data_IF_584190919565
#
_entry.id   IF_584190919565
#
_cell.length_a   1.000
_cell.length_b   1.000
_cell.length_c   1.000
_cell.angle_alpha   90.00
_cell.angle_beta   90.00
_cell.angle_gamma   90.00
#
_symmetry.space_group_name_H-M   'P 1'
#
loop_
_entity.id
_entity.type
_entity.pdbx_description
1 polymer ?
#
# COMPACT_ATOMS: atom_id res chain seq x y z
N UNK A 1 0.96 -48.64 32.82
CA UNK A 1 0.24 -49.88 31.96
C UNK A 1 -0.87 -49.98 31.28
N UNK A 2 -0.88 -50.42 29.78
CA UNK A 2 -1.94 -50.67 28.98
C UNK A 2 -3.09 -50.71 29.74
N UNK A 3 -4.38 -49.98 28.50
CA UNK A 3 -4.28 -50.48 26.96
C UNK A 3 -5.35 -49.36 26.17
N UNK A 4 -4.87 -49.54 24.72
CA UNK A 4 -5.60 -48.36 24.10
C UNK A 4 -6.02 -49.82 23.36
N UNK A 5 -7.44 -49.79 22.83
CA UNK A 5 -7.94 -50.52 21.42
C UNK A 5 -9.18 -50.27 21.23
N UNK A 6 -8.85 -49.55 19.97
CA UNK A 6 -10.05 -49.55 18.81
C UNK A 6 -9.79 -49.70 17.52
N UNK A 7 -9.63 -50.65 16.46
CA UNK A 7 -11.17 -50.31 15.40
C UNK A 7 -12.10 -51.79 14.89
N UNK A 8 -13.64 -51.13 14.68
CA UNK A 8 -13.79 -51.80 13.48
C UNK A 8 -15.23 -50.94 13.44
N UNK A 9 -15.53 -50.33 12.41
CA UNK A 9 -17.06 -50.27 11.46
C UNK A 9 -16.99 -50.92 10.52
N UNK A 10 -18.74 -51.15 10.24
CA UNK A 10 -19.02 -50.77 9.29
C UNK A 10 -20.29 -50.41 8.50
N UNK A 11 -20.45 -49.41 8.08
CA UNK A 11 -21.59 -49.00 6.91
C UNK A 11 -23.08 -49.35 7.24
N UNK A 12 -23.78 -48.16 7.03
CA UNK A 12 -24.77 -47.36 6.44
C UNK A 12 -25.87 -48.12 5.92
N UNK A 13 -27.35 -47.15 5.82
CA UNK A 13 -27.47 -46.22 4.83
C UNK A 13 -28.45 -45.27 5.10
N UNK A 14 -28.40 -43.84 4.25
CA UNK A 14 -29.36 -42.94 4.28
C UNK A 14 -30.85 -43.12 4.84
N UNK A 15 -31.29 -41.98 5.09
CA UNK A 15 -32.92 -41.76 5.03
C UNK A 15 -32.78 -40.27 4.64
N UNK A 16 -33.20 -39.85 3.29
CA UNK A 16 -33.63 -38.54 2.57
C UNK A 16 -35.03 -38.28 3.62
N UNK A 17 -35.21 -37.02 3.61
CA UNK A 17 -36.50 -36.28 4.02
C UNK A 17 -36.28 -34.93 2.85
N UNK A 18 -37.08 -34.68 2.59
CA UNK A 18 -37.37 -33.42 1.12
C UNK A 18 -38.41 -32.68 1.41
N UNK A 19 -38.42 -31.49 2.22
CA UNK A 19 -39.30 -30.24 1.60
C UNK A 19 -40.56 -29.92 2.38
N UNK A 20 -40.25 -28.99 3.02
CA UNK A 20 -41.44 -27.26 2.93
C UNK A 20 -40.51 -26.07 2.99
N UNK A 21 -41.20 -25.45 2.10
CA UNK A 21 -40.86 -24.79 1.62
C UNK A 21 -41.61 -23.18 2.44
N UNK A 22 -40.55 -22.17 3.08
CA UNK A 22 -40.60 -20.82 2.94
C UNK A 22 -39.97 -19.74 2.78
N UNK A 23 -40.52 -19.26 1.64
CA UNK A 23 -39.63 -17.98 1.00
C UNK A 23 -38.95 -16.78 1.80
N UNK A 24 -37.71 -16.76 1.68
CA UNK A 24 -36.68 -15.49 2.54
C UNK A 24 -35.82 -15.98 3.74
N UNK A 25 -35.61 -17.02 3.48
CA UNK A 25 -34.03 -16.61 4.39
C UNK A 25 -32.78 -17.24 2.96
N UNK A 26 -32.00 -16.00 3.52
CA UNK A 26 -30.37 -16.62 3.03
C UNK A 26 -30.14 -17.52 3.42
N UNK A 27 -29.80 -18.55 3.23
CA UNK A 27 -29.18 -19.79 3.57
C UNK A 27 -27.71 -19.34 2.93
N UNK A 28 -26.95 -18.64 3.84
CA UNK A 28 -25.35 -18.23 3.39
C UNK A 28 -24.65 -19.99 3.56
N UNK A 29 -24.73 -20.84 2.54
CA UNK A 29 -23.52 -21.86 2.82
C UNK A 29 -22.24 -21.50 3.76
N UNK A 30 -22.28 -21.94 5.30
CA UNK A 30 -21.12 -22.26 5.66
C UNK A 30 -19.68 -21.32 5.63
N UNK A 31 -20.54 -20.56 6.77
CA UNK A 31 -19.52 -19.37 7.07
C UNK A 31 -18.86 -20.07 8.60
N UNK A 32 -17.94 -20.42 8.39
CA UNK A 32 -16.96 -21.26 9.50
C UNK A 32 -16.47 -19.89 10.83
N UNK A 33 -15.98 -20.41 11.74
CA UNK A 33 -15.24 -19.47 13.07
C UNK A 33 -13.95 -19.07 12.33
N UNK A 34 -13.65 -19.14 11.93
CA UNK A 34 -12.47 -18.58 11.17
C UNK A 34 -12.67 -17.68 9.97
N UNK A 35 -14.19 -17.41 9.76
CA UNK A 35 -14.18 -16.40 9.28
C UNK A 35 -14.44 -14.91 9.90
N UNK A 36 -14.95 -15.28 11.12
CA UNK A 36 -15.75 -14.22 11.98
C UNK A 36 -14.16 -13.56 12.62
N UNK A 37 -13.74 -14.75 13.15
CA UNK A 37 -13.05 -14.59 14.58
C UNK A 37 -11.37 -14.83 14.13
N UNK A 38 -10.76 -13.82 14.69
CA UNK A 38 -9.38 -13.64 14.59
C UNK A 38 -8.45 -14.64 15.93
N UNK A 39 -9.41 -14.56 17.04
CA UNK A 39 -8.56 -14.77 18.44
C UNK A 39 -9.87 -14.97 19.41
N UNK A 40 -10.03 -16.88 19.69
CA UNK A 40 -10.82 -16.84 20.74
C UNK A 40 -10.03 -17.26 22.05
N UNK A 41 -10.30 -16.21 23.17
CA UNK A 41 -9.83 -16.47 24.67
C UNK A 41 -10.47 -17.22 25.62
N UNK A 42 -10.56 -18.13 26.32
CA UNK A 42 -10.89 -18.46 27.16
C UNK A 42 -10.29 -18.44 28.52
N UNK A 43 -10.72 -17.24 29.55
CA UNK A 43 -9.89 -17.23 30.62
C UNK A 43 -11.12 -17.80 31.85
N UNK A 44 -10.42 -18.36 32.39
CA UNK A 44 -11.06 -18.94 34.10
C UNK A 44 -10.25 -18.13 34.67
N UNK A 45 -10.61 -18.31 36.16
CA UNK A 45 -10.20 -17.66 37.63
C UNK A 45 -8.45 -18.07 37.48
N UNK A 46 -8.02 -18.80 37.05
CA UNK A 46 -6.46 -19.81 36.89
C UNK A 46 -5.92 -20.03 35.87
N UNK A 47 -6.77 -20.28 34.48
CA UNK A 47 -5.96 -20.52 33.67
C UNK A 47 -6.72 -20.22 32.39
N UNK A 48 -5.82 -19.51 31.56
CA UNK A 48 -5.92 -18.82 29.92
C UNK A 48 -5.92 -19.85 28.89
N UNK A 49 -6.88 -19.94 28.12
CA UNK A 49 -6.45 -20.91 26.77
C UNK A 49 -7.11 -20.12 25.44
N UNK A 50 -6.29 -19.73 24.78
CA UNK A 50 -6.20 -19.22 23.68
C UNK A 50 -6.64 -19.92 22.18
N UNK A 51 -7.55 -19.33 21.58
CA UNK A 51 -7.40 -19.92 19.93
C UNK A 51 -7.20 -18.79 18.80
N UNK A 52 -6.08 -19.17 18.25
CA UNK A 52 -5.69 -18.03 17.08
C UNK A 52 -5.75 -18.65 15.55
N UNK A 53 -6.46 -18.38 14.80
CA UNK A 53 -6.48 -18.56 13.26
C UNK A 53 -4.84 -18.37 13.08
N UNK A 54 -4.56 -19.27 12.27
CA UNK A 54 -3.19 -19.72 11.71
C UNK A 54 -3.11 -19.59 10.38
N UNK A 55 -4.12 -19.28 9.28
CA UNK A 55 -4.44 -19.99 7.93
C UNK A 55 -3.97 -21.14 7.55
N UNK A 56 -5.49 -21.96 8.42
CA UNK A 56 -5.30 -23.35 7.78
C UNK A 56 -6.97 -23.45 7.20
N UNK A 57 -7.03 -24.89 6.93
CA UNK A 57 -8.11 -24.94 6.98
C UNK A 57 -9.25 -24.65 7.51
N UNK A 58 -10.65 -24.03 7.71
CA UNK A 58 -11.97 -24.01 8.26
C UNK A 58 -11.98 -24.56 9.32
N UNK A 59 -12.09 -23.50 10.08
CA UNK A 59 -12.82 -24.04 11.85
C UNK A 59 -13.99 -23.64 11.53
N UNK A 60 -14.70 -24.74 12.11
CA UNK A 60 -16.57 -24.44 12.47
C UNK A 60 -16.61 -24.91 14.29
N UNK A 61 -16.20 -25.17 14.66
CA UNK A 61 -16.43 -25.80 16.05
C UNK A 61 -14.93 -25.46 16.82
N UNK A 62 -14.87 -25.41 18.29
CA UNK A 62 -14.04 -25.03 19.28
C UNK A 62 -14.29 -26.25 20.31
N UNK A 63 -13.97 -26.89 20.45
CA UNK A 63 -14.13 -27.63 21.27
C UNK A 63 -13.06 -27.53 22.58
N UNK A 64 -13.75 -27.46 24.10
CA UNK A 64 -12.54 -27.41 25.17
C UNK A 64 -13.11 -28.63 26.16
N UNK A 65 -11.92 -29.59 26.65
CA UNK A 65 -12.17 -30.55 27.80
C UNK A 65 -11.78 -30.51 28.19
N UNK A 66 -12.08 -30.40 29.92
CA UNK A 66 -11.32 -29.97 31.02
C UNK A 66 -11.98 -31.22 31.95
N UNK A 67 -11.04 -31.46 33.13
CA UNK A 67 -11.26 -32.73 33.75
C UNK A 67 -11.04 -31.97 35.33
N UNK A 68 -12.11 -31.79 35.65
CA UNK A 68 -12.42 -31.33 37.49
C UNK A 68 -13.97 -31.39 37.70
N UNK A 69 -13.95 -31.21 38.56
CA UNK A 69 -15.02 -31.83 39.67
C UNK A 69 -15.98 -30.18 40.71
N UNK A 70 -15.61 -28.82 39.98
CA UNK A 70 -15.36 -27.67 40.69
C UNK A 70 -16.35 -26.88 39.60
N UNK A 71 -17.62 -26.31 39.79
CA UNK A 71 -17.96 -25.38 38.83
C UNK A 71 -17.22 -24.19 38.63
N UNK A 72 -17.33 -23.56 37.53
CA UNK A 72 -16.16 -22.44 36.94
C UNK A 72 -17.20 -21.57 36.30
N UNK A 73 -16.97 -20.51 36.28
CA UNK A 73 -17.61 -18.90 35.88
C UNK A 73 -16.33 -19.14 34.42
N UNK A 74 -16.29 -19.11 33.11
CA UNK A 74 -15.86 -19.02 32.10
C UNK A 74 -16.18 -17.42 31.99
N UNK A 75 -14.79 -16.39 31.46
CA UNK A 75 -14.87 -15.13 30.47
C UNK A 75 -14.42 -15.73 28.66
N UNK A 76 -14.99 -15.55 28.17
CA UNK A 76 -14.68 -15.98 26.40
C UNK A 76 -14.71 -14.92 26.13
N UNK A 77 -13.45 -14.29 25.55
CA UNK A 77 -13.68 -13.12 24.63
C UNK A 77 -13.24 -13.89 23.21
N UNK A 78 -14.16 -13.18 22.28
CA UNK A 78 -14.31 -12.83 21.10
C UNK A 78 -13.59 -11.48 20.15
N UNK A 79 -12.22 -11.88 19.66
CA UNK A 79 -11.57 -11.01 18.76
C UNK A 79 -12.21 -10.91 17.06
N UNK A 80 -13.12 -10.29 16.64
CA UNK A 80 -13.29 -10.24 15.55
C UNK A 80 -12.16 -10.05 14.63
N UNK A 81 -12.43 -10.38 13.38
CA UNK A 81 -11.53 -9.93 12.58
C UNK A 81 -11.74 -8.79 11.79
N UNK A 82 -10.86 -7.87 12.19
CA UNK A 82 -11.07 -6.29 11.51
C UNK A 82 -10.75 -6.41 10.83
N UNK A 83 -11.04 -6.36 9.39
CA UNK A 83 -10.54 -5.17 8.58
C UNK A 83 -11.06 -3.93 8.44
N UNK A 84 -10.25 -2.88 8.04
CA UNK A 84 -10.41 -1.88 7.75
C UNK A 84 -11.30 -1.69 6.74
N UNK A 85 -12.34 -0.80 6.96
CA UNK A 85 -13.49 -0.28 5.78
C UNK A 85 -12.93 0.49 4.43
N UNK A 86 -12.70 0.01 3.41
CA UNK A 86 -12.14 0.49 2.51
C UNK A 86 -12.96 1.27 1.50
N UNK A 87 -14.23 2.16 2.82
CA UNK A 87 -15.00 2.95 2.34
C UNK A 87 -14.47 4.36 3.19
N UNK A 88 -15.43 5.47 2.87
CA UNK A 88 -14.91 6.90 3.28
C UNK A 88 -14.79 6.96 5.17
N UNK A 89 -13.54 6.86 5.86
CA UNK A 89 -13.62 7.09 7.05
C UNK A 89 -13.95 8.32 7.55
N UNK A 90 -14.86 9.35 6.83
CA UNK A 90 -15.25 10.54 7.32
C UNK A 90 -17.10 9.88 7.27
N UNK A 91 -17.86 9.93 8.20
CA UNK A 91 -19.33 9.40 7.69
C UNK A 91 -19.95 10.88 6.29
N UNK A 92 -21.15 9.66 5.86
CA UNK A 92 -21.57 10.72 4.79
C UNK A 92 -22.18 11.93 5.18
N UNK A 93 -22.13 12.49 6.72
CA UNK A 93 -22.34 13.73 6.84
C UNK A 93 -21.97 14.61 7.71
N UNK A 94 -20.29 14.22 7.39
CA UNK A 94 -19.16 15.56 7.62
C UNK A 94 -19.20 16.17 6.38
N UNK A 95 -19.86 17.38 6.15
CA UNK A 95 -19.69 18.27 4.83
C UNK A 95 -18.15 19.03 5.05
N UNK A 96 -17.85 19.58 6.04
CA UNK A 96 -16.14 20.01 6.55
C UNK A 96 -15.83 19.99 7.92
N UNK A 97 -14.81 19.27 7.94
CA UNK A 97 -13.64 19.44 9.08
C UNK A 97 -12.39 20.31 9.07
N UNK A 98 -11.76 20.21 10.21
CA UNK A 98 -10.42 21.31 10.51
C UNK A 98 -9.67 20.39 10.23
N UNK A 99 -8.49 20.24 9.23
CA UNK A 99 -7.07 19.46 9.18
C UNK A 99 -6.51 19.49 10.49
N UNK A 100 -6.49 19.99 11.73
CA UNK A 100 -6.19 19.98 13.01
C UNK A 100 -7.09 18.43 13.89
N UNK A 101 -8.62 18.45 13.44
CA UNK A 101 -9.37 17.63 14.34
C UNK A 101 -9.02 15.63 13.06
N UNK A 102 -8.50 15.85 12.17
CA UNK A 102 -8.44 14.85 11.46
C UNK A 102 -7.59 13.72 12.47
N UNK A 103 -6.47 14.24 13.18
CA UNK A 103 -5.62 13.05 13.74
C UNK A 103 -7.12 12.11 14.75
N UNK A 104 -7.55 13.21 15.43
CA UNK A 104 -8.44 12.61 16.35
C UNK A 104 -9.77 11.80 15.91
N UNK A 105 -10.33 12.43 14.95
CA UNK A 105 -11.29 11.66 13.92
C UNK A 105 -10.53 10.15 13.22
N UNK A 106 -9.13 10.58 12.92
CA UNK A 106 -8.54 8.86 12.51
C UNK A 106 -8.43 7.61 13.67
N UNK A 107 -7.81 8.42 14.04
CA UNK A 107 -7.66 7.49 16.17
C UNK A 107 -8.72 7.08 16.54
N UNK A 108 -10.03 7.24 16.25
CA UNK A 108 -11.31 6.66 16.69
C UNK A 108 -11.45 5.04 15.70
N UNK A 109 -11.10 5.22 14.21
CA UNK A 109 -11.28 4.16 13.14
C UNK A 109 -10.01 3.64 13.19
N UNK A 110 -8.66 4.17 14.12
CA UNK A 110 -7.04 2.89 13.76
C UNK A 110 -7.29 2.41 15.07
N UNK A 111 -8.09 2.27 15.97
CA UNK A 111 -7.94 1.03 16.99
C UNK A 111 -8.28 -0.07 16.78
N UNK A 112 -8.26 -0.98 17.12
CA UNK A 112 -8.85 -2.37 17.09
C UNK A 112 -9.86 -2.60 17.82
N UNK A 113 -10.89 -3.34 16.97
CA UNK A 113 -12.35 -3.24 17.69
C UNK A 113 -12.45 -4.40 19.18
N UNK A 114 -13.12 -3.77 20.30
CA UNK A 114 -12.66 -4.06 21.31
C UNK A 114 -13.59 -5.51 21.17
N UNK A 115 -12.99 -6.47 21.68
CA UNK A 115 -13.45 -7.94 21.81
C UNK A 115 -15.06 -8.10 22.66
N UNK A 116 -15.68 -9.04 21.98
CA UNK A 116 -17.29 -9.15 22.27
C UNK A 116 -16.53 -10.16 23.75
N UNK A 117 -17.39 -9.69 24.59
CA UNK A 117 -17.08 -10.81 26.36
C UNK A 117 -18.32 -11.38 27.02
N UNK A 118 -18.37 -12.77 26.83
CA UNK A 118 -19.40 -13.63 27.58
C UNK A 118 -18.78 -14.05 28.49
N UNK A 119 -19.54 -14.24 29.25
CA UNK A 119 -19.50 -14.73 30.99
C UNK A 119 -20.77 -16.15 30.84
N UNK A 120 -19.82 -17.10 30.57
CA UNK A 120 -20.90 -18.89 31.00
C UNK A 120 -20.24 -19.13 32.13
N UNK A 121 -21.30 -20.24 33.09
CA UNK A 121 -20.88 -20.43 34.36
C UNK A 121 -20.91 -22.10 34.48
N UNK A 122 -19.86 -23.00 34.35
CA UNK A 122 -19.83 -24.17 33.81
C UNK A 122 -20.72 -24.86 35.30
N UNK A 123 -21.92 -25.23 35.08
CA UNK A 123 -22.34 -26.12 36.05
C UNK A 123 -22.10 -27.75 35.77
N UNK A 124 -22.08 -28.62 37.15
CA UNK A 124 -21.91 -29.84 36.93
C UNK A 124 -22.84 -30.89 36.74
N UNK A 125 -23.80 -30.12 37.46
CA UNK A 125 -24.97 -31.18 37.44
C UNK A 125 -26.40 -30.18 36.41
N UNK A 126 -27.45 -30.84 36.37
CA UNK A 126 -28.74 -30.29 35.27
C UNK A 126 -28.37 -31.05 33.88
N UNK A 127 -29.58 -30.90 33.04
CA UNK A 127 -29.30 -31.21 31.95
C UNK A 127 -28.68 -30.35 31.17
N UNK A 128 -28.33 -31.15 29.82
CA UNK A 128 -27.43 -30.35 29.03
C UNK A 128 -27.86 -29.12 28.43
N UNK A 129 -29.32 -29.21 27.96
CA UNK A 129 -30.65 -27.97 28.11
C UNK A 129 -30.81 -26.81 28.63
N UNK A 130 -30.55 -26.80 29.86
CA UNK A 130 -30.01 -25.66 31.00
C UNK A 130 -28.75 -24.85 30.42
N UNK A 131 -27.83 -25.58 29.97
CA UNK A 131 -26.04 -25.14 29.89
C UNK A 131 -26.15 -24.86 28.36
N UNK A 132 -26.66 -25.01 26.96
CA UNK A 132 -27.10 -24.41 26.51
C UNK A 132 -27.27 -23.14 26.22
N UNK A 133 -26.22 -22.34 25.32
CA UNK A 133 -26.84 -20.62 25.02
C UNK A 133 -26.42 -20.36 23.50
N UNK A 134 -27.38 -19.66 23.47
CA UNK A 134 -27.52 -19.00 22.22
C UNK A 134 -26.88 -17.54 21.79
N UNK A 135 -26.44 -17.11 21.16
CA UNK A 135 -25.99 -15.94 21.27
C UNK A 135 -26.09 -15.43 19.98
N UNK A 136 -26.96 -14.18 19.23
CA UNK A 136 -26.70 -13.59 17.79
C UNK A 136 -25.84 -12.67 17.88
N UNK A 137 -24.95 -12.46 16.87
CA UNK A 137 -24.37 -11.37 16.28
C UNK A 137 -24.94 -10.87 14.95
N UNK A 138 -25.12 -9.85 14.96
CA UNK A 138 -25.21 -8.70 13.73
C UNK A 138 -23.86 -8.35 13.39
N UNK A 139 -23.48 -9.14 12.36
CA UNK A 139 -22.28 -8.86 11.79
C UNK A 139 -22.15 -7.71 10.18
N UNK A 140 -21.94 -7.21 10.12
CA UNK A 140 -22.48 -6.05 8.56
C UNK A 140 -21.06 -6.99 7.87
N UNK A 141 -21.33 -7.78 7.07
CA UNK A 141 -20.64 -8.38 5.97
C UNK A 141 -19.91 -7.32 5.32
N UNK A 142 -18.57 -6.70 5.24
CA UNK A 142 -18.27 -5.63 4.13
C UNK A 142 -18.45 -6.97 2.92
N UNK A 143 -19.14 -7.15 2.16
CA UNK A 143 -18.77 -8.17 1.02
C UNK A 143 -17.57 -7.59 0.58
N UNK A 144 -16.24 -8.65 0.76
CA UNK A 144 -14.93 -8.34 0.17
C UNK A 144 -15.45 -9.29 -1.18
N UNK A 145 -16.74 -9.31 -1.87
CA UNK A 145 -16.14 -9.56 -3.24
C UNK A 145 -16.09 -8.40 -4.21
N UNK A 146 -14.57 -8.28 -4.69
CA UNK A 146 -14.09 -7.85 -5.95
C UNK A 146 -14.85 -8.56 -6.59
N UNK A 147 -16.33 -8.21 -7.12
CA UNK A 147 -16.88 -8.71 -8.36
C UNK A 147 -16.46 -7.84 -9.71
N UNK A 148 -15.05 -9.01 -10.33
CA UNK A 148 -14.62 -8.77 -11.47
C UNK A 148 -13.26 -8.93 -11.52
N UNK A 149 -12.82 -10.00 -11.24
CA UNK A 149 -11.45 -10.38 -11.70
C UNK A 149 -11.37 -11.97 -11.58
N UNK A 150 -11.92 -12.75 -12.98
CA UNK A 150 -11.40 -14.49 -12.69
C UNK A 150 -10.41 -14.89 -12.71
N UNK A 151 -9.81 -15.93 -12.33
CA UNK A 151 -8.73 -16.41 -11.72
C UNK A 151 -7.67 -15.84 -10.58
N UNK A 152 -8.27 -15.64 -9.90
CA UNK A 152 -7.02 -15.98 -8.43
C UNK A 152 -7.10 -17.30 -7.52
N UNK A 153 -5.56 -18.56 -7.87
CA UNK A 153 -5.92 -19.37 -7.34
C UNK A 153 -4.99 -18.81 -5.91
N UNK A 154 -5.57 -19.96 -4.68
CA UNK A 154 -5.81 -19.49 -3.22
C UNK A 154 -4.05 -19.36 -2.63
N UNK A 155 -3.67 -18.20 -2.31
CA UNK A 155 -2.52 -18.54 -1.44
C UNK A 155 -2.94 -17.56 -0.28
N UNK A 156 -2.49 -18.34 0.95
CA UNK A 156 -2.29 -17.96 2.24
C UNK A 156 -2.54 -16.72 2.62
N UNK A 157 -3.51 -16.76 3.80
CA UNK A 157 -4.64 -16.00 4.09
C UNK A 157 -3.76 -15.12 5.45
N UNK A 158 -2.54 -14.18 5.21
CA UNK A 158 -2.15 -13.58 6.14
C UNK A 158 -2.07 -11.87 5.71
N UNK A 159 -1.40 -12.07 4.12
CA UNK A 159 -1.38 -10.86 3.83
C UNK A 159 -2.34 -9.80 3.12
N UNK A 160 -3.72 -10.16 2.71
CA UNK A 160 -4.86 -9.62 2.26
C UNK A 160 -5.53 -8.07 3.04
N UNK A 161 -4.74 -7.87 3.92
CA UNK A 161 -4.93 -6.15 4.20
C UNK A 161 -4.31 -4.96 3.66
N UNK A 162 -2.78 -5.26 3.26
CA UNK A 162 -1.65 -4.83 3.33
C UNK A 162 -1.66 -4.91 1.43
N UNK A 163 -2.36 -5.21 0.81
CA UNK A 163 -2.55 -5.24 -0.76
C UNK A 163 -2.98 -3.77 -1.64
N UNK A 164 -3.78 -3.07 -1.27
CA UNK A 164 -4.55 -1.87 -1.53
C UNK A 164 -3.24 -0.75 -1.29
N UNK A 165 -2.12 -1.08 -1.29
CA UNK A 165 -0.85 0.39 -0.68
C UNK A 165 0.15 0.30 -1.18
N UNK A 166 0.59 -0.67 -2.15
CA UNK A 166 1.73 -1.59 -2.30
C UNK A 166 3.08 -1.43 -1.71
N UNK A 167 2.77 -1.18 -0.23
CA UNK A 167 3.97 -1.02 0.59
C UNK A 167 4.48 -2.39 0.99
N UNK A 168 4.25 -3.58 1.07
CA UNK A 168 4.35 -4.68 1.12
C UNK A 168 5.62 -5.22 0.73
N UNK A 169 5.88 -4.74 -0.05
CA UNK A 169 7.30 -4.99 -1.14
C UNK A 169 8.58 -5.02 -0.07
N UNK A 170 8.89 -3.91 0.97
CA UNK A 170 9.63 -2.79 1.05
C UNK A 170 9.86 -3.10 2.18
N UNK A 171 8.56 -3.51 3.33
CA UNK A 171 8.86 -3.56 4.16
C UNK A 171 9.20 -5.30 5.25
N UNK A 172 9.12 -6.59 4.23
CA UNK A 172 9.31 -7.70 4.38
C UNK A 172 10.83 -8.01 4.52
N UNK A 173 11.88 -6.72 5.15
CA UNK A 173 12.93 -7.38 5.57
C UNK A 173 13.14 -7.10 7.26
N UNK A 174 12.96 -7.94 8.13
CA UNK A 174 14.29 -9.00 8.50
C UNK A 174 14.01 -10.29 8.49
N UNK A 175 13.70 -11.63 8.07
CA UNK A 175 14.57 -12.11 8.59
C UNK A 175 15.00 -13.71 7.25
N UNK A 176 16.06 -14.02 7.44
CA UNK A 176 16.78 -14.61 6.39
C UNK A 176 16.51 -16.33 5.98
N UNK A 177 15.13 -16.40 5.15
CA UNK A 177 15.08 -17.66 4.62
C UNK A 177 14.89 -17.59 3.58
N UNK A 178 16.24 -19.00 2.79
CA UNK A 178 16.72 -18.79 1.29
C UNK A 178 15.79 -18.98 1.00
N UNK A 179 15.87 -17.58 -0.20
CA UNK A 179 14.68 -17.55 -1.40
C UNK A 179 14.88 -19.23 -2.20
N UNK A 180 13.90 -19.96 -2.77
CA UNK A 180 14.28 -20.87 -3.53
C UNK A 180 14.74 -20.39 -4.79
N UNK A 181 15.73 -21.03 -5.23
CA UNK A 181 16.69 -20.36 -6.47
C UNK A 181 15.92 -20.61 -7.87
N UNK A 182 14.57 -21.04 -8.02
CA UNK A 182 13.66 -20.66 -9.27
C UNK A 182 12.87 -19.24 -8.94
N UNK A 183 12.54 -18.52 -7.47
CA UNK A 183 11.91 -17.55 -7.03
C UNK A 183 13.18 -16.46 -7.58
N UNK A 184 14.33 -16.12 -7.53
CA UNK A 184 15.12 -15.59 -7.86
C UNK A 184 15.61 -15.16 -9.52
N UNK A 185 15.45 -16.02 -10.04
CA UNK A 185 15.64 -16.32 -11.27
C UNK A 185 14.38 -15.58 -11.96
N UNK A 186 13.39 -15.39 -11.20
CA UNK A 186 11.89 -14.81 -11.90
C UNK A 186 12.01 -13.27 -11.56
N UNK A 187 12.76 -13.28 -10.20
CA UNK A 187 12.88 -11.62 -9.93
C UNK A 187 13.44 -10.57 -10.92
N UNK A 188 15.19 -11.88 -11.01
CA UNK A 188 15.88 -11.35 -11.69
C UNK A 188 15.35 -11.24 -13.84
N UNK A 189 14.95 -11.84 -14.14
CA UNK A 189 14.00 -11.76 -15.34
C UNK A 189 13.07 -10.80 -15.25
N UNK A 190 12.26 -10.61 -13.80
CA UNK A 190 11.57 -8.84 -14.04
C UNK A 190 11.80 -7.76 -13.89
N UNK A 191 13.17 -7.72 -12.91
CA UNK A 191 13.97 -6.52 -12.58
C UNK A 191 14.88 -6.42 -14.25
N UNK A 192 15.21 -7.14 -14.97
CA UNK A 192 15.73 -6.86 -16.47
C UNK A 192 14.53 -6.51 -17.28
N UNK A 193 13.40 -6.51 -17.62
CA UNK A 193 12.40 -6.35 -17.99
C UNK A 193 11.70 -5.27 -17.78
N UNK A 194 12.08 -4.59 -16.65
CA UNK A 194 11.12 -3.11 -16.00
C UNK A 194 12.73 -2.27 -16.02
N UNK A 195 14.10 -2.92 -16.56
CA UNK A 195 15.23 -1.91 -17.22
C UNK A 195 15.42 -1.46 -18.59
N UNK A 196 14.52 -3.19 -19.18
CA UNK A 196 14.34 -2.15 -20.60
C UNK A 196 13.32 -1.28 -20.63
N UNK A 197 12.34 -1.26 -20.41
CA UNK A 197 10.77 -0.19 -20.01
C UNK A 197 11.27 1.01 -20.04
N UNK A 198 12.19 1.14 -18.54
CA UNK A 198 12.83 2.27 -18.02
C UNK A 198 13.48 2.55 -19.30
N UNK A 199 14.84 2.23 -19.68
CA UNK A 199 15.92 2.48 -20.77
C UNK A 199 14.54 2.94 -22.55
N UNK A 200 13.55 2.31 -22.67
CA UNK A 200 12.60 2.92 -23.74
C UNK A 200 11.55 4.17 -23.28
N UNK A 201 11.19 4.12 -21.88
CA UNK A 201 10.42 5.28 -21.03
C UNK A 201 11.73 6.56 -21.45
N UNK A 202 12.95 6.32 -21.04
CA UNK A 202 13.93 7.68 -21.31
C UNK A 202 14.39 8.25 -22.53
N UNK A 203 14.49 7.22 -23.42
CA UNK A 203 14.46 7.91 -24.89
C UNK A 203 13.36 8.29 -25.73
N UNK A 204 11.50 7.54 -24.94
CA UNK A 204 10.47 8.69 -25.72
C UNK A 204 10.69 10.29 -25.04
N UNK A 205 11.16 10.15 -23.76
CA UNK A 205 10.92 10.80 -22.75
C UNK A 205 11.72 12.12 -23.68
N UNK A 206 13.20 11.98 -23.96
CA UNK A 206 14.34 12.69 -24.75
C UNK A 206 13.84 12.86 -26.09
N UNK A 207 12.88 12.01 -26.91
CA UNK A 207 12.56 12.54 -27.99
C UNK A 207 11.50 13.70 -27.80
N UNK A 208 10.10 13.04 -27.34
CA UNK A 208 10.02 14.01 -26.60
C UNK A 208 10.07 15.67 -26.57
N UNK A 209 11.14 15.63 -25.87
CA UNK A 209 11.87 16.96 -25.32
C UNK A 209 12.67 17.65 -26.34
N UNK A 210 13.29 16.72 -27.53
CA UNK A 210 13.63 17.18 -28.65
C UNK A 210 12.56 17.90 -29.61
N UNK A 211 11.05 17.08 -29.78
CA UNK A 211 10.23 17.39 -30.61
C UNK A 211 9.75 18.66 -30.13
N UNK A 212 9.47 18.70 -28.68
CA UNK A 212 9.08 20.36 -28.13
C UNK A 212 9.91 21.86 -28.41
N UNK A 213 11.04 21.31 -28.29
CA UNK A 213 12.24 22.46 -28.67
C UNK A 213 12.20 22.74 -30.18
N UNK A 214 12.08 21.31 -31.09
CA UNK A 214 12.35 21.99 -32.60
C UNK A 214 11.06 22.68 -32.53
N UNK A 215 9.66 22.60 -32.00
CA UNK A 215 8.36 23.49 -31.87
C UNK A 215 8.67 24.14 -31.38
N UNK A 216 9.24 25.22 -30.16
CA UNK A 216 9.45 26.14 -29.37
C UNK A 216 10.37 27.21 -30.62
N UNK A 217 11.16 26.27 -31.22
CA UNK A 217 12.38 27.28 -32.27
C UNK A 217 11.75 27.68 -33.69
N UNK A 218 10.91 26.98 -33.97
CA UNK A 218 9.76 27.34 -34.94
C UNK A 218 8.55 28.41 -34.87
N UNK A 219 8.10 28.39 -33.47
CA UNK A 219 7.12 28.88 -33.01
C UNK A 219 7.94 30.58 -32.58
N UNK A 220 9.25 30.58 -32.41
CA UNK A 220 9.54 32.09 -32.01
C UNK A 220 10.37 32.67 -33.43
N UNK A 221 10.46 31.85 -34.31
CA UNK A 221 11.01 32.11 -35.39
C UNK A 221 9.87 32.45 -36.04
N UNK A 222 8.59 31.91 -36.20
CA UNK A 222 7.08 32.70 -36.69
C UNK A 222 6.91 33.59 -36.01
N UNK A 223 7.05 33.90 -34.85
CA UNK A 223 6.43 35.13 -34.06
C UNK A 223 7.52 36.55 -34.31
N UNK A 224 8.70 36.65 -34.17
CA UNK A 224 9.29 37.92 -34.78
C UNK A 224 10.53 36.99 -35.68
N UNK A 225 11.09 36.72 -36.98
CA UNK A 225 11.93 36.67 -37.52
C UNK A 225 13.48 37.16 -37.60
N UNK A 226 13.28 38.53 -37.32
CA UNK A 226 14.29 39.73 -37.44
C UNK A 226 15.24 39.48 -36.06
N UNK A 227 14.37 39.55 -35.19
CA UNK A 227 14.96 39.55 -33.72
C UNK A 227 15.35 38.01 -33.51
N UNK A 228 14.51 37.23 -33.49
CA UNK A 228 15.05 35.32 -33.82
C UNK A 228 16.41 35.29 -34.27
N UNK A 229 16.70 35.42 -35.50
CA UNK A 229 17.92 35.65 -36.15
C UNK A 229 18.75 35.98 -35.65
N UNK A 230 18.98 37.59 -35.11
CA UNK A 230 19.81 38.30 -34.10
C UNK A 230 20.15 38.03 -33.57
N UNK A 231 19.37 37.41 -32.41
CA UNK A 231 19.56 36.27 -31.37
C UNK A 231 20.20 35.07 -31.89
N UNK A 232 19.59 34.32 -32.43
CA UNK A 232 20.49 33.19 -33.42
C UNK A 232 21.79 33.42 -33.44
N UNK A 233 22.50 34.33 -34.44
CA UNK A 233 23.59 34.78 -34.43
C UNK A 233 24.49 35.28 -33.28
N UNK A 234 24.05 35.64 -32.53
CA UNK A 234 24.69 36.56 -31.35
C UNK A 234 25.06 35.44 -30.46
N UNK A 235 24.14 33.89 -30.20
CA UNK A 235 24.54 32.50 -29.70
C UNK A 235 25.51 32.11 -30.42
N UNK A 236 25.14 31.72 -31.86
CA UNK A 236 26.44 30.78 -32.53
C UNK A 236 27.59 31.88 -32.41
N UNK A 237 27.93 33.02 -32.64
CA UNK A 237 29.16 33.55 -32.67
C UNK A 237 30.70 33.01 -31.72
N UNK A 238 30.15 33.31 -30.46
CA UNK A 238 30.94 32.95 -29.79
C UNK A 238 31.38 31.48 -29.59
N UNK A 239 30.10 30.77 -29.82
CA UNK A 239 30.30 29.37 -29.88
C UNK A 239 31.05 28.60 -30.68
N UNK A 240 31.08 29.06 -31.74
CA UNK A 240 32.08 28.80 -33.06
C UNK A 240 33.23 29.46 -32.95
N UNK A 241 33.76 30.51 -32.02
CA UNK A 241 34.55 31.40 -31.69
C UNK A 241 35.70 30.48 -30.98
N UNK A 242 35.06 30.08 -30.00
CA UNK A 242 35.61 29.16 -29.12
C UNK A 242 35.85 27.60 -29.66
N UNK A 243 35.28 27.24 -31.00
CA UNK A 243 35.49 26.12 -31.23
C UNK A 243 36.70 25.90 -32.08
N UNK A 244 37.37 27.18 -32.49
CA UNK A 244 38.23 27.55 -33.51
C UNK A 244 39.38 27.83 -33.02
N UNK A 245 39.30 27.74 -31.59
CA UNK A 245 40.40 28.48 -30.45
C UNK A 245 41.22 29.45 -30.51
N UNK A 246 40.95 30.16 -31.99
CA UNK A 246 41.67 31.13 -32.46
C UNK A 246 41.45 33.07 -31.94
N UNK A 247 42.47 32.97 -30.56
CA UNK A 247 42.76 33.82 -30.15
C UNK A 247 42.79 35.39 -30.71
N UNK A 248 43.15 35.26 -32.42
CA UNK A 248 42.81 36.35 -32.95
C UNK A 248 41.72 36.82 -33.66
N UNK A 249 40.45 35.80 -33.43
CA UNK A 249 39.58 36.05 -34.29
C UNK A 249 38.21 36.42 -33.39
N UNK A 250 38.51 37.60 -32.15
CA UNK A 250 37.55 37.86 -31.19
C UNK A 250 36.23 39.24 -32.26
N UNK A 251 35.55 39.07 -33.23
CA UNK A 251 35.51 39.53 -34.25
C UNK A 251 34.73 40.70 -33.55
N UNK A 252 33.74 40.99 -32.44
CA UNK A 252 32.85 41.63 -32.17
C UNK A 252 34.50 42.50 -31.34
N UNK A 253 35.03 42.40 -30.89
CA UNK A 253 36.23 43.54 -29.90
C UNK A 253 37.07 43.71 -31.33
N UNK A 254 37.37 43.55 -32.66
CA UNK A 254 37.98 44.56 -33.57
C UNK A 254 37.06 45.17 -34.18
N UNK A 255 35.44 45.19 -34.12
CA UNK A 255 34.98 46.09 -34.74
C UNK A 255 34.67 47.03 -33.58
N UNK A 256 34.06 46.76 -32.90
CA UNK A 256 34.11 47.75 -31.61
C UNK A 256 35.57 48.33 -31.16
N UNK A 257 36.28 48.41 -31.29
CA UNK A 257 37.99 49.08 -31.88
C UNK A 257 37.68 50.05 -32.96
N UNK A 258 37.14 49.59 -33.83
CA UNK A 258 37.09 50.59 -34.54
C UNK A 258 36.42 51.88 -34.99
N UNK A 259 35.60 51.91 -33.44
CA UNK A 259 34.41 53.12 -33.57
C UNK A 259 35.17 53.79 -32.14
N UNK A 260 35.13 55.01 -32.33
CA UNK A 260 35.62 56.09 -31.48
C UNK A 260 34.73 56.11 -30.35
N UNK A 261 33.47 55.49 -30.35
CA UNK A 261 32.68 55.46 -28.91
C UNK A 261 33.27 54.16 -27.82
N UNK A 262 34.44 53.46 -28.28
CA UNK A 262 35.21 52.14 -27.81
C UNK A 262 35.46 53.04 -26.79
N UNK A 263 36.87 53.75 -27.40
CA UNK A 263 37.96 54.84 -26.42
C UNK A 263 37.35 55.84 -26.04
N UNK A 264 36.18 56.12 -25.91
CA UNK A 264 35.58 57.39 -24.85
C UNK A 264 35.04 56.74 -23.63
N UNK A 265 35.06 55.35 -23.45
CA UNK A 265 34.92 54.58 -22.19
C UNK A 265 35.48 54.23 -21.58
N UNK A 266 37.04 54.36 -22.20
CA UNK A 266 38.28 54.11 -20.89
C UNK A 266 38.77 55.10 -20.19
N UNK A 267 38.46 55.91 -21.16
CA UNK A 267 38.92 57.19 -20.13
C UNK A 267 38.15 57.89 -18.98
N UNK A 268 36.63 57.24 -18.81
CA UNK A 268 35.72 57.51 -17.70
C UNK A 268 36.24 56.48 -16.42
N UNK A 269 37.00 55.36 -16.57
CA UNK A 269 37.18 54.23 -15.70
C UNK A 269 38.83 54.53 -15.44
N UNK A 270 39.73 55.47 -15.97
CA UNK A 270 40.87 55.74 -15.55
C UNK A 270 41.03 57.29 -14.57
N UNK A 271 40.19 57.90 -13.80
CA UNK A 271 39.75 59.33 -13.74
C UNK A 271 39.32 59.07 -11.92
N UNK A 272 38.90 57.61 -11.32
CA UNK A 272 38.62 57.13 -10.10
C UNK A 272 39.65 57.21 -8.64
N UNK A 273 40.95 56.77 -9.01
CA UNK A 273 41.85 56.57 -8.36
C UNK A 273 43.06 57.36 -8.82
N UNK A 274 43.49 58.79 -8.08
CA UNK A 274 44.74 59.00 -7.48
C UNK A 274 44.03 59.28 -6.33
N UNK A 275 44.68 59.06 -4.96
CA UNK A 275 44.69 59.39 -4.34
C UNK A 275 45.86 60.88 -3.65
N UNK A 276 45.23 61.73 -3.38
CA UNK A 276 46.25 62.39 -2.86
C UNK A 276 47.49 62.72 -2.49
N UNK A 277 48.60 62.82 -2.83
CA UNK A 277 50.15 63.08 -1.89
C UNK A 277 49.72 64.24 -0.90
N UNK A 278 50.03 63.76 0.13
CA UNK A 278 49.98 64.39 1.00
C UNK A 278 51.34 65.09 0.96
N UNK A 279 51.90 66.10 1.86
CA UNK A 279 52.76 66.94 1.72
C UNK A 279 54.21 66.43 2.29
#
# INVERSE_FOLDING_TARGET
MCCCFCPSLPCLPRSASSISVDPLRFVQEGCCLSSFFERIVVLTGSQTVAWHWGGGDPVEELVLQRRGDTPLTLKILFFLKHRLPTFGVFGSDVQTFGLPDLPELLRQHLLPPTPVVITHNLRLSGDWLESEHTYDFSLDCIDTTCSGSSNCSAISSAATACCVLGLESWLAAPHQHALSPAQQQKQLALNAEMDTLDSQLTLLLQQIHQRVAQMQLYSALAKDPKEFILKQLESCVPDHQRLLADESCLFEYQDSQRRASFYAKVDDAKCTEMPPLAA
#
